data_IF_876734273613
#
_entry.id   IF_876734273613
#
_cell.length_a   1.000
_cell.length_b   1.000
_cell.length_c   1.000
_cell.angle_alpha   90.00
_cell.angle_beta   90.00
_cell.angle_gamma   90.00
#
_symmetry.space_group_name_H-M   'P 1'
#
loop_
_entity.id
_entity.type
_entity.pdbx_description
1 polymer ?
#
# COMPACT_ATOMS: atom_id res chain seq x y z
N UNK A 1 19.59 -11.25 -2.86
CA UNK A 1 18.17 -11.69 -3.55
C UNK A 1 17.49 -10.80 -3.91
N UNK A 2 17.92 -10.56 -5.46
CA UNK A 2 17.59 -9.06 -6.23
C UNK A 2 16.33 -9.62 -6.80
N UNK A 3 15.31 -8.24 -6.99
CA UNK A 3 13.81 -8.29 -7.71
C UNK A 3 13.80 -8.08 -9.01
N UNK A 4 13.14 -9.16 -10.12
CA UNK A 4 12.55 -8.86 -11.12
C UNK A 4 11.46 -8.74 -10.89
N UNK A 5 10.49 -8.24 -10.91
CA UNK A 5 9.90 -7.54 -12.02
C UNK A 5 8.62 -8.04 -13.08
N UNK A 6 7.49 -8.13 -12.77
CA UNK A 6 6.48 -8.20 -13.70
C UNK A 6 7.01 -7.79 -15.18
N UNK A 7 6.90 -8.07 -16.19
CA UNK A 7 6.66 -7.43 -17.60
C UNK A 7 6.10 -8.59 -18.65
N UNK A 8 4.88 -8.79 -18.31
CA UNK A 8 4.35 -9.82 -19.91
C UNK A 8 3.02 -8.86 -20.34
N UNK A 9 4.08 -8.75 -21.28
CA UNK A 9 3.40 -7.55 -22.58
C UNK A 9 2.15 -8.06 -22.87
N UNK A 10 1.34 -6.67 -22.96
CA UNK A 10 -0.32 -6.94 -23.24
C UNK A 10 -0.33 -7.29 -25.12
N UNK A 11 -0.75 -8.39 -25.59
CA UNK A 11 -1.04 -8.58 -26.59
C UNK A 11 -2.58 -7.88 -27.44
N UNK A 12 -2.32 -6.90 -27.87
CA UNK A 12 -3.06 -6.05 -29.17
C UNK A 12 -3.65 -7.11 -29.69
N UNK A 13 -4.99 -6.83 -30.04
CA UNK A 13 -5.55 -7.90 -31.68
C UNK A 13 -5.82 -7.16 -32.40
N UNK A 14 -4.39 -7.86 -33.60
CA UNK A 14 -4.33 -7.32 -34.91
C UNK A 14 -5.45 -7.50 -35.45
N UNK A 15 -5.44 -6.74 -36.70
CA UNK A 15 -6.93 -6.25 -37.41
C UNK A 15 -6.98 -7.44 -38.85
N UNK A 16 -6.68 -8.65 -38.22
CA UNK A 16 -6.51 -9.82 -39.43
C UNK A 16 -7.29 -10.91 -39.13
N UNK A 17 -8.54 -10.59 -38.59
CA UNK A 17 -9.51 -11.38 -38.39
C UNK A 17 -11.09 -11.14 -38.73
N UNK A 18 -11.42 -9.97 -38.85
CA UNK A 18 -12.90 -8.98 -39.89
C UNK A 18 -13.31 -9.72 -40.70
N UNK A 19 -12.59 -9.72 -41.93
CA UNK A 19 -12.65 -9.98 -43.04
C UNK A 19 -13.30 -11.35 -43.21
N UNK A 20 -13.52 -12.72 -42.36
CA UNK A 20 -13.87 -13.89 -42.88
C UNK A 20 -15.37 -14.35 -42.24
N UNK A 21 -15.90 -13.00 -41.28
CA UNK A 21 -17.51 -12.67 -41.08
C UNK A 21 -18.42 -12.12 -41.80
N UNK A 22 -17.90 -11.98 -43.33
CA UNK A 22 -18.84 -11.15 -43.90
C UNK A 22 -19.47 -11.64 -45.52
N UNK A 23 -18.99 -13.24 -45.50
CA UNK A 23 -19.45 -13.53 -46.74
C UNK A 23 -20.48 -14.75 -46.47
N UNK A 24 -21.49 -14.14 -46.33
CA UNK A 24 -23.18 -15.62 -45.65
C UNK A 24 -24.27 -14.31 -46.37
N UNK A 25 -24.49 -13.83 -47.40
CA UNK A 25 -25.21 -13.96 -48.03
C UNK A 25 -25.59 -13.83 -49.95
N UNK A 26 -25.78 -14.64 -50.68
CA UNK A 26 -26.24 -14.44 -52.45
C UNK A 26 -25.83 -15.96 -52.15
N UNK A 27 -26.94 -16.57 -52.54
CA UNK A 27 -27.84 -16.73 -53.88
C UNK A 27 -27.30 -16.62 -55.14
N UNK A 28 -27.83 -18.87 -55.21
CA UNK A 28 -27.11 -19.01 -56.47
C UNK A 28 -28.28 -19.76 -56.77
N UNK A 29 -28.58 -19.82 -58.47
CA UNK A 29 -30.08 -20.39 -58.50
C UNK A 29 -30.11 -22.19 -58.74
N UNK A 30 -30.82 -22.69 -57.96
CA UNK A 30 -31.03 -24.62 -58.43
C UNK A 30 -31.73 -24.33 -59.64
N UNK A 31 -31.28 -25.01 -60.78
CA UNK A 31 -31.83 -25.17 -62.04
C UNK A 31 -31.44 -27.01 -62.11
N UNK A 32 -32.61 -27.76 -62.04
CA UNK A 32 -32.76 -28.93 -62.75
C UNK A 32 -33.88 -29.89 -61.49
N UNK A 33 -34.95 -29.89 -61.12
CA UNK A 33 -35.91 -30.73 -61.23
C UNK A 33 -37.00 -30.38 -61.70
N UNK A 34 -37.68 -31.23 -63.53
CA UNK A 34 -38.74 -31.96 -64.41
C UNK A 34 -39.09 -32.84 -63.38
N UNK A 35 -40.30 -32.53 -63.39
CA UNK A 35 -41.48 -34.38 -63.13
C UNK A 35 -42.60 -33.56 -61.90
N UNK A 36 -43.29 -32.76 -62.51
CA UNK A 36 -44.95 -32.41 -61.84
C UNK A 36 -45.58 -32.65 -62.67
N UNK A 37 -45.71 -34.45 -61.95
CA UNK A 37 -46.06 -35.58 -62.20
C UNK A 37 -46.96 -36.10 -61.19
N UNK A 38 -47.99 -35.32 -60.43
CA UNK A 38 -49.67 -36.24 -59.94
C UNK A 38 -50.63 -35.32 -60.43
N UNK A 39 -51.89 -36.05 -60.88
CA UNK A 39 -52.72 -35.47 -61.12
C UNK A 39 -53.48 -35.79 -60.00
N UNK A 40 -54.35 -34.26 -59.32
CA UNK A 40 -54.86 -33.93 -58.19
C UNK A 40 -56.54 -33.79 -59.33
N UNK A 41 -57.14 -34.82 -60.05
CA UNK A 41 -58.53 -34.78 -60.87
C UNK A 41 -59.44 -35.43 -60.00
N UNK A 42 -58.86 -35.32 -59.05
CA UNK A 42 -60.23 -35.64 -57.53
C UNK A 42 -61.04 -35.02 -57.54
N UNK A 43 -62.24 -34.62 -57.99
CA UNK A 43 -63.88 -34.91 -57.97
C UNK A 43 -64.75 -33.80 -56.62
N UNK A 44 -64.44 -32.26 -56.97
CA UNK A 44 -65.62 -31.35 -56.14
C UNK A 44 -66.96 -32.62 -55.83
N UNK A 45 -67.10 -33.03 -54.69
CA UNK A 45 -68.22 -33.54 -54.25
C UNK A 45 -69.11 -32.28 -53.83
N UNK A 46 -69.63 -31.85 -54.02
CA UNK A 46 -71.10 -30.52 -54.08
C UNK A 46 -71.62 -31.60 -53.01
N UNK A 47 -71.89 -31.11 -51.78
CA UNK A 47 -72.71 -31.67 -50.67
C UNK A 47 -73.68 -30.61 -50.66
N UNK A 48 -74.44 -30.93 -51.77
CA UNK A 48 -76.32 -30.39 -51.84
C UNK A 48 -76.95 -30.54 -50.37
N UNK A 49 -76.80 -29.44 -49.58
CA UNK A 49 -77.65 -29.98 -48.00
C UNK A 49 -79.12 -29.49 -48.96
N UNK A 50 -79.94 -30.77 -48.07
CA UNK A 50 -81.44 -31.52 -48.32
C UNK A 50 -81.82 -30.26 -47.41
N UNK A 51 -82.67 -28.80 -47.94
CA UNK A 51 -83.63 -28.42 -47.31
C UNK A 51 -84.67 -29.11 -46.93
N UNK A 52 -84.50 -28.76 -45.75
CA UNK A 52 -86.10 -29.33 -45.02
C UNK A 52 -86.24 -27.94 -43.83
N UNK A 53 -87.40 -27.50 -44.25
CA UNK A 53 -87.77 -26.24 -43.05
C UNK A 53 -88.33 -26.35 -41.93
N UNK A 54 -86.97 -26.09 -41.34
CA UNK A 54 -87.28 -26.00 -39.61
C UNK A 54 -86.69 -24.39 -39.48
N UNK A 55 -87.47 -23.55 -38.69
CA UNK A 55 -87.16 -22.22 -38.04
C UNK A 55 -85.88 -22.69 -37.04
N UNK A 56 -84.87 -22.73 -37.45
CA UNK A 56 -83.64 -23.06 -36.60
C UNK A 56 -82.24 -22.02 -36.70
N UNK A 57 -81.94 -21.75 -36.14
CA UNK A 57 -80.32 -20.76 -36.21
C UNK A 57 -79.03 -21.73 -36.67
N UNK A 58 -78.60 -20.46 -37.94
CA UNK A 58 -77.19 -21.66 -38.59
C UNK A 58 -76.51 -22.46 -37.86
N UNK A 59 -76.28 -23.67 -37.91
CA UNK A 59 -75.42 -24.78 -36.92
C UNK A 59 -74.35 -24.35 -36.56
N UNK A 60 -73.67 -23.65 -36.73
CA UNK A 60 -72.87 -23.51 -36.06
C UNK A 60 -72.71 -22.56 -34.99
N UNK A 61 -73.71 -21.44 -34.69
CA UNK A 61 -74.19 -20.74 -33.78
C UNK A 61 -75.42 -21.28 -33.14
N UNK A 62 -75.97 -22.50 -33.26
CA UNK A 62 -76.75 -23.02 -31.86
C UNK A 62 -76.53 -22.82 -30.66
N UNK A 63 -77.23 -21.89 -30.16
CA UNK A 63 -76.71 -21.79 -28.69
C UNK A 63 -77.09 -23.24 -27.53
N UNK A 64 -77.89 -23.78 -28.53
CA UNK A 64 -77.59 -25.28 -27.53
C UNK A 64 -76.60 -25.72 -27.52
N UNK A 65 -75.55 -25.65 -28.06
CA UNK A 65 -74.27 -26.46 -28.35
C UNK A 65 -73.08 -25.92 -27.36
N UNK A 66 -73.53 -24.36 -26.79
CA UNK A 66 -72.34 -23.52 -26.08
C UNK A 66 -72.63 -24.00 -24.76
N UNK A 67 -72.85 -24.44 -23.85
CA UNK A 67 -72.94 -24.82 -22.45
C UNK A 67 -71.89 -25.86 -22.89
N UNK A 68 -72.65 -26.95 -23.50
CA UNK A 68 -71.18 -28.05 -23.76
C UNK A 68 -69.32 -27.90 -24.53
N UNK A 69 -69.69 -26.68 -25.05
CA UNK A 69 -68.37 -26.02 -25.34
C UNK A 69 -67.43 -25.32 -24.36
N UNK A 70 -68.46 -24.58 -23.43
CA UNK A 70 -68.14 -23.82 -22.71
C UNK A 70 -68.06 -24.36 -21.25
N UNK A 71 -68.10 -25.71 -21.02
CA UNK A 71 -67.94 -26.98 -20.08
C UNK A 71 -67.07 -27.46 -20.23
N UNK A 72 -66.39 -27.90 -21.33
CA UNK A 72 -65.39 -28.43 -21.97
C UNK A 72 -64.44 -27.25 -21.94
N UNK A 73 -64.38 -26.29 -22.27
CA UNK A 73 -63.48 -25.42 -22.43
C UNK A 73 -63.47 -24.81 -20.70
N UNK A 74 -64.06 -25.15 -20.22
CA UNK A 74 -63.67 -24.69 -18.39
C UNK A 74 -62.63 -25.88 -17.78
N UNK A 75 -63.67 -27.13 -18.37
CA UNK A 75 -62.46 -28.56 -17.74
C UNK A 75 -61.23 -28.26 -18.08
N UNK A 76 -61.05 -28.17 -19.37
CA UNK A 76 -59.79 -28.01 -20.24
C UNK A 76 -58.69 -27.36 -19.63
N UNK A 77 -59.38 -25.69 -19.76
CA UNK A 77 -58.58 -24.43 -19.02
C UNK A 77 -58.58 -24.59 -17.99
N UNK A 78 -59.06 -25.02 -17.20
CA UNK A 78 -58.79 -25.12 -15.31
C UNK A 78 -57.76 -26.23 -14.97
N UNK A 79 -57.93 -27.21 -15.78
CA UNK A 79 -56.96 -28.54 -15.80
C UNK A 79 -55.37 -27.97 -16.31
N UNK A 80 -55.69 -27.02 -17.29
CA UNK A 80 -54.33 -26.62 -17.43
C UNK A 80 -53.81 -25.34 -16.78
N UNK A 81 -54.75 -24.41 -16.05
CA UNK A 81 -54.45 -23.59 -15.37
C UNK A 81 -53.74 -24.37 -13.92
N UNK A 82 -54.17 -25.46 -13.45
CA UNK A 82 -54.18 -25.98 -12.33
C UNK A 82 -52.15 -26.34 -12.71
N UNK A 83 -52.31 -27.33 -13.24
CA UNK A 83 -50.63 -27.43 -14.08
C UNK A 83 -49.79 -26.20 -14.40
N UNK A 84 -49.86 -25.10 -14.77
CA UNK A 84 -49.28 -24.08 -15.01
C UNK A 84 -49.23 -23.38 -13.53
N UNK A 85 -50.38 -23.42 -12.54
CA UNK A 85 -50.26 -22.94 -11.67
C UNK A 85 -49.11 -23.94 -10.76
N UNK A 86 -49.42 -25.04 -10.25
CA UNK A 86 -48.36 -25.92 -9.75
C UNK A 86 -46.99 -26.18 -10.36
N UNK A 87 -47.25 -26.35 -12.06
CA UNK A 87 -45.18 -26.84 -12.31
C UNK A 87 -44.76 -25.28 -12.41
N UNK A 88 -45.39 -24.91 -13.71
CA UNK A 88 -45.03 -23.65 -14.34
C UNK A 88 -44.34 -22.30 -13.59
N UNK A 89 -45.28 -21.76 -12.59
CA UNK A 89 -45.21 -21.05 -11.71
C UNK A 89 -43.98 -21.24 -10.59
N UNK A 90 -43.65 -22.18 -9.89
CA UNK A 90 -42.93 -22.56 -8.99
C UNK A 90 -41.39 -22.63 -9.91
N UNK A 91 -41.39 -23.09 -10.84
CA UNK A 91 -40.23 -23.24 -11.65
C UNK A 91 -39.81 -21.86 -11.39
N UNK A 92 -40.19 -21.06 -12.41
CA UNK A 92 -39.97 -19.83 -12.56
C UNK A 92 -39.84 -19.31 -11.57
N UNK A 93 -40.25 -19.26 -9.90
CA UNK A 93 -39.75 -18.57 -8.93
C UNK A 93 -38.72 -19.09 -8.56
N UNK A 94 -38.59 -20.71 -8.37
CA UNK A 94 -37.12 -20.90 -8.38
C UNK A 94 -35.87 -20.39 -8.77
N UNK A 95 -36.16 -20.34 -9.93
CA UNK A 95 -35.02 -19.73 -10.64
C UNK A 95 -34.30 -18.31 -10.83
N UNK A 96 -35.65 -17.58 -10.37
CA UNK A 96 -35.57 -15.76 -9.93
C UNK A 96 -34.48 -16.13 -8.31
N UNK A 97 -35.47 -16.55 -7.84
CA UNK A 97 -34.67 -17.04 -6.18
C UNK A 97 -33.53 -17.48 -6.19
N UNK A 98 -32.73 -18.39 -6.83
CA UNK A 98 -31.54 -18.64 -7.15
C UNK A 98 -30.81 -18.11 -7.55
N UNK A 99 -31.07 -16.91 -8.58
CA UNK A 99 -30.60 -15.76 -9.18
C UNK A 99 -30.51 -14.80 -8.26
N UNK A 100 -31.26 -14.26 -7.39
CA UNK A 100 -31.11 -13.50 -6.66
C UNK A 100 -30.48 -13.93 -5.50
N UNK A 101 -30.24 -15.22 -4.87
CA UNK A 101 -29.36 -15.41 -4.06
C UNK A 101 -27.92 -15.46 -4.47
N UNK A 102 -28.04 -15.95 -5.58
CA UNK A 102 -26.30 -15.89 -6.03
C UNK A 102 -25.79 -14.77 -6.26
N UNK A 103 -27.13 -13.42 -6.41
CA UNK A 103 -26.18 -12.15 -6.77
C UNK A 103 -25.84 -11.55 -5.34
N UNK A 104 -27.27 -11.80 -4.51
CA UNK A 104 -26.92 -11.30 -2.76
C UNK A 104 -25.71 -12.17 -2.22
N UNK A 105 -25.67 -13.24 -2.54
CA UNK A 105 -24.17 -13.67 -2.05
C UNK A 105 -22.65 -13.35 -2.50
N UNK A 106 -22.31 -13.10 -4.18
CA UNK A 106 -21.53 -12.56 -5.13
C UNK A 106 -21.44 -10.76 -4.01
N UNK A 107 -22.43 -10.43 -4.19
CA UNK A 107 -22.22 -8.51 -3.46
C UNK A 107 -21.87 -8.59 -2.04
N UNK A 108 -22.44 -9.71 -1.15
CA UNK A 108 -21.71 -9.90 0.10
C UNK A 108 -20.38 -10.14 0.18
N UNK A 109 -20.25 -11.51 -0.47
CA UNK A 109 -18.55 -11.34 -1.12
C UNK A 109 -17.47 -10.64 -1.50
N UNK A 110 -18.19 -9.93 -2.41
CA UNK A 110 -17.26 -8.11 -2.51
C UNK A 110 -17.56 -7.37 -1.93
N UNK A 111 -18.51 -7.30 -1.13
CA UNK A 111 -18.62 -6.03 0.50
C UNK A 111 -17.55 -6.46 1.45
N UNK A 112 -17.53 -7.76 1.14
CA UNK A 112 -16.84 -8.20 2.96
C UNK A 112 -15.14 -8.32 2.32
N UNK A 113 -14.96 -8.62 0.97
CA UNK A 113 -13.51 -8.40 0.58
C UNK A 113 -13.00 -7.45 0.41
N UNK A 114 -13.95 -6.12 0.19
CA UNK A 114 -13.87 -4.57 0.12
C UNK A 114 -13.57 -4.48 1.72
N UNK A 115 -14.25 -4.39 2.26
CA UNK A 115 -14.24 -4.52 3.94
C UNK A 115 -12.78 -4.93 4.11
N UNK A 116 -12.82 -5.79 4.29
CA UNK A 116 -11.01 -6.62 4.34
C UNK A 116 -9.75 -5.87 3.79
N UNK A 117 -9.80 -5.43 3.19
CA UNK A 117 -8.91 -4.41 1.94
C UNK A 117 -8.66 -2.70 2.90
N UNK A 118 -9.97 -2.30 3.17
CA UNK A 118 -10.18 -1.06 3.81
C UNK A 118 -9.24 -1.48 4.89
N UNK A 119 -9.75 -2.66 6.15
CA UNK A 119 -9.12 -2.81 7.03
C UNK A 119 -7.60 -3.04 7.08
N UNK A 120 -7.14 -3.19 6.18
CA UNK A 120 -5.56 -4.10 5.85
C UNK A 120 -5.16 -2.59 4.88
N UNK A 121 -5.33 -2.08 4.98
CA UNK A 121 -5.24 -0.77 4.23
C UNK A 121 -4.89 0.33 5.26
N UNK A 122 -5.91 0.51 6.46
CA UNK A 122 -6.01 1.08 7.19
C UNK A 122 -5.03 1.03 8.67
N UNK A 123 -5.02 -0.36 8.69
CA UNK A 123 -3.60 -1.06 9.66
C UNK A 123 -2.47 -0.90 9.08
N UNK A 124 -2.07 -0.97 7.75
CA UNK A 124 -0.59 -0.74 7.08
C UNK A 124 -0.43 1.08 7.15
N UNK A 125 -1.91 1.69 6.84
CA UNK A 125 -0.84 3.13 7.16
C UNK A 125 -0.85 3.86 8.91
N UNK A 126 -1.48 3.02 9.47
CA UNK A 126 -1.39 3.01 11.22
C UNK A 126 0.14 2.46 11.36
N UNK A 127 0.23 1.34 10.86
CA UNK A 127 1.64 0.79 11.54
C UNK A 127 2.57 1.65 10.82
N UNK A 128 2.52 2.43 9.58
CA UNK A 128 3.39 3.51 8.54
C UNK A 128 3.92 4.33 9.90
N UNK A 129 2.67 4.92 10.28
CA UNK A 129 2.84 6.17 10.96
C UNK A 129 3.22 6.04 12.19
N UNK A 130 2.99 4.95 12.75
CA UNK A 130 3.51 3.88 14.06
C UNK A 130 5.36 4.47 13.90
N UNK A 131 5.64 3.44 13.04
CA UNK A 131 6.68 3.73 12.48
C UNK A 131 8.05 4.96 12.69
N UNK A 132 6.75 5.42 11.93
CA UNK A 132 8.16 6.82 11.26
C UNK A 132 7.69 7.58 12.51
N UNK A 133 6.55 7.65 13.69
CA UNK A 133 6.84 8.13 14.85
C UNK A 133 7.94 7.60 15.82
N UNK A 134 7.95 6.24 15.71
CA UNK A 134 8.81 5.67 16.63
C UNK A 134 10.32 6.44 16.05
N UNK A 135 10.65 6.05 14.67
CA UNK A 135 12.04 6.34 14.52
C UNK A 135 12.40 7.75 14.50
N UNK A 136 11.42 8.79 14.24
CA UNK A 136 11.88 9.99 15.17
C UNK A 136 11.97 10.38 16.34
N UNK A 137 11.04 9.53 17.24
CA UNK A 137 11.48 9.57 18.76
C UNK A 137 12.70 9.22 19.15
N UNK A 138 13.50 7.69 18.52
CA UNK A 138 14.69 7.20 18.74
C UNK A 138 15.30 8.05 18.31
N UNK A 139 15.38 9.35 16.84
CA UNK A 139 16.59 10.05 16.16
C UNK A 139 16.88 11.09 17.91
N UNK A 140 15.72 11.58 18.05
CA UNK A 140 15.40 12.70 19.28
C UNK A 140 16.26 12.17 20.02
N UNK A 141 15.63 11.25 20.74
CA UNK A 141 16.67 10.69 22.13
C UNK A 141 18.03 9.97 21.88
N UNK A 142 18.13 9.70 20.27
CA UNK A 142 19.62 9.33 20.53
C UNK A 142 20.86 10.98 20.17
N UNK A 143 19.65 11.60 19.04
CA UNK A 143 20.50 12.93 19.36
C UNK A 143 20.56 13.81 20.66
N UNK A 144 19.56 13.96 21.95
CA UNK A 144 19.55 14.10 23.03
C UNK A 144 20.81 13.73 24.04
N UNK A 145 20.73 12.58 23.85
CA UNK A 145 21.67 11.15 23.97
C UNK A 145 23.29 11.76 24.23
N UNK A 146 23.35 11.67 22.69
CA UNK A 146 24.50 12.41 22.27
C UNK A 146 25.09 13.53 22.54
N UNK A 147 24.24 14.33 22.89
CA UNK A 147 24.84 15.79 22.88
C UNK A 147 25.00 15.59 24.31
N UNK A 148 24.30 15.13 25.49
CA UNK A 148 24.44 14.71 26.88
C UNK A 148 26.03 14.55 27.09
N UNK A 149 26.42 13.51 26.34
CA UNK A 149 27.56 13.33 26.05
C UNK A 149 28.65 13.55 25.82
N UNK A 150 28.20 14.07 24.43
CA UNK A 150 29.38 14.95 24.35
C UNK A 150 29.62 16.33 25.12
N UNK A 151 28.51 17.08 25.85
CA UNK A 151 28.89 17.98 26.85
C UNK A 151 29.85 17.48 28.03
N UNK A 152 29.05 16.10 28.35
CA UNK A 152 29.76 15.59 29.67
C UNK A 152 30.97 15.27 29.71
N UNK A 153 31.83 15.27 27.79
CA UNK A 153 33.01 14.58 27.86
C UNK A 153 34.03 16.09 27.67
N UNK A 154 33.58 17.44 27.13
CA UNK A 154 33.91 17.92 27.01
C UNK A 154 34.07 18.81 28.40
N UNK A 155 33.33 18.69 29.14
CA UNK A 155 33.36 19.32 30.59
C UNK A 155 34.67 18.50 31.14
N UNK A 156 34.56 17.22 31.04
CA UNK A 156 35.63 16.37 31.52
C UNK A 156 36.84 16.71 30.80
N UNK A 157 37.30 17.00 29.40
CA UNK A 157 38.25 17.60 29.22
C UNK A 157 38.91 18.67 29.28
N UNK A 158 37.87 19.75 29.46
CA UNK A 158 38.44 21.15 29.83
C UNK A 158 38.98 21.31 31.39
N UNK A 159 38.35 20.15 32.33
CA UNK A 159 38.67 19.94 34.03
C UNK A 159 39.93 19.78 33.15
N UNK A 160 40.39 18.45 33.13
CA UNK A 160 41.52 17.68 32.82
C UNK A 160 42.86 19.07 32.44
N UNK A 161 42.53 19.80 30.91
CA UNK A 161 43.14 20.46 30.74
C UNK A 161 43.59 21.99 31.29
N UNK A 162 42.16 22.11 32.32
CA UNK A 162 42.52 23.89 33.19
C UNK A 162 43.90 22.90 34.27
N UNK A 163 43.64 21.23 34.61
CA UNK A 163 44.63 20.84 35.85
C UNK A 163 45.80 20.73 35.28
N UNK A 164 45.88 20.77 34.00
CA UNK A 164 47.73 20.17 33.51
C UNK A 164 48.01 21.76 33.36
N UNK A 165 47.47 23.04 32.64
CA UNK A 165 47.91 24.06 32.60
C UNK A 165 47.97 24.49 33.96
N UNK A 166 47.83 24.25 35.32
CA UNK A 166 47.84 24.75 36.48
C UNK A 166 48.75 24.15 36.92
N UNK A 167 49.39 23.12 36.27
CA UNK A 167 50.42 22.41 36.69
C UNK A 167 51.51 22.84 36.20
N UNK A 168 51.26 22.73 34.98
CA UNK A 168 52.44 23.45 33.80
C UNK A 168 52.68 25.17 34.40
N UNK A 169 51.92 25.40 34.95
CA UNK A 169 52.45 27.05 35.57
C UNK A 169 52.89 26.88 36.34
N UNK A 170 52.72 26.07 37.42
CA UNK A 170 53.14 26.07 39.08
C UNK A 170 54.99 25.34 39.17
N UNK A 171 54.77 24.04 37.70
CA UNK A 171 56.42 23.75 37.29
C UNK A 171 57.10 24.92 36.52
N UNK A 172 56.70 25.59 35.48
CA UNK A 172 57.69 26.96 35.18
C UNK A 172 57.61 27.95 36.46
N UNK A 173 56.75 28.10 37.55
CA UNK A 173 57.33 29.13 37.95
C UNK A 173 58.17 28.64 39.09
N UNK A 174 58.43 27.64 39.57
CA UNK A 174 59.12 26.90 40.71
C UNK A 174 60.75 26.72 40.09
N UNK A 175 60.74 26.43 38.77
CA UNK A 175 61.83 26.31 37.76
C UNK A 175 62.36 27.78 37.36
N UNK A 176 61.52 28.61 37.76
CA UNK A 176 61.58 30.12 37.44
C UNK A 176 62.41 30.80 38.73
N UNK A 177 62.05 30.30 39.74
CA UNK A 177 62.16 30.46 41.23
C UNK A 177 63.95 30.03 41.20
N UNK A 178 64.13 28.55 41.00
CA UNK A 178 65.21 27.86 41.49
C UNK A 178 66.56 29.02 40.62
N UNK A 179 66.35 29.07 39.01
CA UNK A 179 66.47 29.21 38.29
C UNK A 179 67.49 30.83 38.50
N UNK A 180 66.96 32.01 39.08
CA UNK A 180 67.33 33.14 39.90
C UNK A 180 68.09 32.78 41.49
N UNK A 181 67.29 31.77 41.92
CA UNK A 181 68.35 31.39 42.94
C UNK A 181 69.95 30.97 42.87
N UNK A 182 69.69 30.21 41.32
CA UNK A 182 71.46 29.71 40.54
C UNK A 182 71.68 31.18 39.96
N UNK A 183 71.35 31.63 39.56
CA UNK A 183 71.44 33.32 39.36
C UNK A 183 72.56 34.14 40.52
N UNK A 184 71.90 33.94 41.81
CA UNK A 184 72.11 35.08 42.44
C UNK A 184 73.39 34.09 42.84
N UNK A 185 73.24 32.91 43.29
CA UNK A 185 74.49 32.36 44.11
C UNK A 185 75.87 32.25 43.38
N UNK A 186 75.70 32.25 41.87
CA UNK A 186 76.81 32.42 40.72
C UNK A 186 77.27 33.59 40.76
N UNK A 187 76.50 34.97 40.96
CA UNK A 187 76.58 36.33 41.30
C UNK A 187 77.61 36.44 42.40
N UNK A 188 77.31 35.96 43.22
CA UNK A 188 77.75 35.72 44.71
C UNK A 188 79.03 35.16 44.37
N UNK A 189 79.44 34.06 43.82
CA UNK A 189 80.71 33.24 43.98
C UNK A 189 81.46 34.10 43.09
N UNK A 190 80.93 34.61 41.96
CA UNK A 190 81.78 35.40 40.82
C UNK A 190 82.30 36.50 41.92
N UNK A 191 81.50 37.28 42.41
CA UNK A 191 81.68 38.76 43.27
C UNK A 191 83.15 38.39 44.46
N UNK A 192 82.58 37.49 45.22
CA UNK A 192 83.61 36.60 46.01
C UNK A 192 85.23 37.15 45.55
N UNK A 193 85.14 35.63 44.20
CA UNK A 193 86.21 35.64 43.64
C UNK A 193 87.11 37.12 43.38
N UNK A 194 86.31 37.81 42.58
CA UNK A 194 86.14 39.23 42.11
C UNK A 194 86.96 40.20 43.31
N UNK A 195 86.34 39.87 44.21
CA UNK A 195 87.15 40.91 45.53
C UNK A 195 87.68 40.23 46.47
N UNK A 196 87.76 38.83 46.32
CA UNK A 196 89.05 38.28 46.90
C UNK A 196 90.61 38.43 46.45
N UNK A 197 90.35 38.58 44.86
CA UNK A 197 91.68 38.86 44.00
C UNK A 197 92.13 40.45 44.37
N UNK A 198 90.81 41.16 44.48
CA UNK A 198 91.35 43.03 44.15
C UNK A 198 91.94 43.38 46.39
N UNK A 199 90.98 42.83 47.15
CA UNK A 199 91.21 43.78 48.69
C UNK A 199 91.95 42.66 49.41
N UNK A 200 91.86 41.17 49.52
CA UNK A 200 92.51 39.96 49.89
C UNK A 200 90.83 39.57 50.69
N UNK A 201 91.66 38.40 51.79
CA UNK A 201 90.14 37.46 52.24
C UNK A 201 88.82 38.23 53.17
N UNK A 202 87.95 38.30 52.83
CA UNK A 202 87.13 38.99 53.14
C UNK A 202 86.00 37.57 53.68
N UNK A 203 84.87 37.88 55.10
CA UNK A 203 84.03 37.33 54.95
C UNK A 203 83.10 37.09 54.04
N UNK A 204 82.82 35.63 53.78
CA UNK A 204 81.87 34.92 52.98
C UNK A 204 79.84 35.75 53.10
N UNK A 205 79.95 36.03 54.29
CA UNK A 205 79.03 36.11 54.59
C UNK A 205 78.44 37.80 54.38
N UNK A 206 79.03 38.58 54.25
CA UNK A 206 79.40 40.13 54.00
C UNK A 206 78.83 40.01 52.54
N UNK A 207 80.07 39.31 52.16
CA UNK A 207 79.44 40.00 49.98
C UNK A 207 78.49 39.42 49.63
N UNK A 208 78.21 38.20 50.39
CA UNK A 208 76.49 37.37 50.18
C UNK A 208 75.09 38.13 50.35
N UNK A 209 75.26 38.87 51.42
CA UNK A 209 74.63 39.91 52.13
C UNK A 209 74.61 41.76 51.12
N UNK A 210 75.66 41.99 50.25
CA UNK A 210 75.76 42.74 49.67
C UNK A 210 74.98 42.37 48.44
N UNK A 211 75.24 41.18 48.06
CA UNK A 211 74.39 40.97 46.44
C UNK A 211 73.28 40.73 46.89
N UNK A 212 72.82 39.82 47.68
CA UNK A 212 71.70 39.98 48.43
C UNK A 212 70.77 41.47 48.47
N UNK A 213 71.30 42.39 48.71
CA UNK A 213 70.95 43.72 49.05
C UNK A 213 70.69 44.41 47.58
N UNK A 214 71.63 43.98 46.62
CA UNK A 214 71.67 44.81 45.35
C UNK A 214 71.02 43.83 44.43
N UNK A 215 70.33 42.68 44.15
CA UNK A 215 69.53 41.77 43.55
C UNK A 215 68.12 42.46 44.17
N UNK A 216 67.62 43.01 45.31
CA UNK A 216 66.78 43.49 45.29
C UNK A 216 65.85 45.15 45.34
N UNK A 217 67.15 45.90 44.56
CA UNK A 217 66.97 47.22 43.77
C UNK A 217 66.13 47.00 42.21
#
# INVERSE_FOLDING_TARGET
MVTQAFAQEAVTPTEENLDNAIDATHGEPVVGATGHDNPTAGTHATTAASEEHGSGVFPPFDPATFPSQLLWLTITFALLYLLMSRVALPRIGGILENRKALIDADLAAADASRQKTDAAIAAYEAALAEAKSKAQGIANTSRESIQADLAAKRSAVEADLTSKVTAAEARISATKTEALTHVDEIAADTAQTVVTQLIGDIPTDSIRAAVAKASKE
#
